data_IF_423084679238
#
_entry.id   IF_423084679238
#
_cell.length_a   1.000
_cell.length_b   1.000
_cell.length_c   1.000
_cell.angle_alpha   90.00
_cell.angle_beta   90.00
_cell.angle_gamma   90.00
#
_symmetry.space_group_name_H-M   'P 1'
#
loop_
_entity.id
_entity.type
_entity.pdbx_description
1 polymer ?
#
# COMPACT_ATOMS: atom_id res chain seq x y z
N UNK A 1 -11.64 5.74 -6.07
CA UNK A 1 -11.71 4.72 -5.59
C UNK A 1 -10.95 4.74 -4.20
N UNK A 2 -10.33 5.59 -3.82
CA UNK A 2 -9.52 5.38 -2.14
C UNK A 2 -9.64 7.22 -1.81
N UNK A 3 -10.93 6.94 -0.73
CA UNK A 3 -11.94 8.00 -0.04
C UNK A 3 -10.45 8.60 1.12
N UNK A 4 -9.62 9.09 0.28
CA UNK A 4 -8.21 9.73 1.02
C UNK A 4 -7.39 9.91 0.36
N UNK A 5 -6.86 11.32 0.62
CA UNK A 5 -5.88 12.00 -0.19
C UNK A 5 -4.35 11.79 0.11
N UNK A 6 -4.26 11.06 1.34
CA UNK A 6 -2.58 10.51 1.81
C UNK A 6 -2.55 8.99 0.92
N UNK A 7 -3.51 7.92 0.45
CA UNK A 7 -3.42 6.67 -0.37
C UNK A 7 -3.18 7.32 -1.80
N UNK A 8 -3.85 8.19 -2.31
CA UNK A 8 -3.48 8.60 -3.48
C UNK A 8 -2.21 9.12 -3.56
N UNK A 9 -1.62 10.04 -2.90
CA UNK A 9 -0.22 10.80 -2.60
C UNK A 9 0.66 9.37 -2.56
N UNK A 10 0.50 8.20 -1.36
CA UNK A 10 1.41 7.17 -1.82
C UNK A 10 1.64 6.68 -3.12
N UNK A 11 0.72 6.31 -4.16
CA UNK A 11 0.66 6.01 -5.07
C UNK A 11 1.11 6.60 -6.14
N UNK A 12 1.16 8.07 -5.87
CA UNK A 12 1.98 8.86 -6.56
C UNK A 12 3.96 9.40 -6.94
N UNK A 13 4.22 8.30 -4.96
CA UNK A 13 5.25 8.78 -5.09
C UNK A 13 5.49 7.64 -5.44
N UNK A 14 5.18 6.75 -5.47
CA UNK A 14 5.95 5.31 -6.02
C UNK A 14 6.10 5.31 -7.59
N UNK A 15 4.90 6.16 -8.02
CA UNK A 15 5.30 6.69 -9.68
C UNK A 15 6.55 7.37 -9.83
N UNK A 16 6.97 8.77 -9.21
CA UNK A 16 8.04 9.09 -9.15
C UNK A 16 9.24 8.25 -8.28
N UNK A 17 9.22 7.42 -7.63
CA UNK A 17 10.47 6.73 -7.39
C UNK A 17 10.74 5.22 -8.53
N UNK A 18 9.65 5.16 -9.33
CA UNK A 18 10.00 4.22 -10.40
C UNK A 18 10.92 5.01 -11.30
N UNK A 19 10.67 6.13 -11.67
CA UNK A 19 10.79 6.78 -12.81
C UNK A 19 12.45 6.84 -12.63
N UNK A 20 13.21 7.10 -11.31
CA UNK A 20 14.42 7.15 -10.23
C UNK A 20 14.94 5.36 -10.98
N UNK A 21 14.45 4.89 -10.74
CA UNK A 21 14.34 3.26 -11.55
C UNK A 21 14.89 3.32 -12.94
N UNK A 22 13.93 3.22 -13.27
CA UNK A 22 14.21 4.39 -15.10
C UNK A 22 15.36 4.73 -15.35
N UNK A 23 16.45 5.88 -14.22
CA UNK A 23 17.16 6.58 -14.55
C UNK A 23 18.47 5.75 -14.80
N UNK A 24 18.42 4.90 -13.51
CA UNK A 24 19.54 3.90 -12.93
C UNK A 24 19.62 2.51 -13.90
N UNK A 25 18.41 1.99 -14.63
CA UNK A 25 18.85 1.14 -15.38
C UNK A 25 19.49 1.75 -16.70
N UNK A 26 18.99 2.66 -17.18
CA UNK A 26 19.55 3.51 -18.26
C UNK A 26 21.30 3.58 -17.78
N UNK A 27 21.53 4.03 -16.58
CA UNK A 27 23.08 4.70 -16.57
C UNK A 27 23.64 3.44 -16.42
N UNK A 28 23.05 2.21 -15.85
CA UNK A 28 23.79 0.86 -15.64
C UNK A 28 24.30 0.03 -17.25
N UNK A 29 22.95 0.63 -18.18
CA UNK A 29 23.12 0.03 -19.44
C UNK A 29 23.82 0.68 -20.16
N UNK A 30 24.23 1.85 -20.33
CA UNK A 30 25.37 3.05 -20.60
C UNK A 30 24.36 3.35 -21.95
N UNK A 31 22.90 3.27 -21.75
CA UNK A 31 22.34 3.67 -22.72
C UNK A 31 21.97 5.23 -22.86
N UNK A 32 21.42 5.83 -24.09
CA UNK A 32 21.38 6.88 -23.91
C UNK A 32 19.38 7.36 -23.49
N UNK A 33 19.01 8.65 -23.13
CA UNK A 33 18.16 8.62 -22.81
C UNK A 33 17.03 9.42 -24.19
N UNK A 34 16.29 8.47 -24.68
CA UNK A 34 15.55 8.86 -25.84
C UNK A 34 13.68 9.32 -25.44
N UNK A 35 14.18 10.63 -25.52
CA UNK A 35 12.38 10.78 -25.31
C UNK A 35 10.85 10.22 -25.42
N UNK A 36 11.26 9.79 -27.10
CA UNK A 36 10.09 8.74 -27.15
C UNK A 36 9.78 7.35 -26.93
N UNK A 37 11.45 6.79 -27.09
CA UNK A 37 11.34 5.29 -26.33
C UNK A 37 11.35 5.10 -25.22
N UNK A 38 12.01 5.96 -24.42
CA UNK A 38 12.30 5.56 -22.79
C UNK A 38 10.86 6.14 -22.17
N UNK A 39 10.38 7.52 -22.47
CA UNK A 39 9.33 8.29 -22.12
C UNK A 39 8.08 7.49 -22.18
N UNK A 40 7.96 6.68 -23.27
CA UNK A 40 7.26 5.86 -23.49
C UNK A 40 6.68 3.98 -22.62
N UNK A 41 8.33 4.02 -22.27
CA UNK A 41 8.40 3.15 -21.33
C UNK A 41 8.33 4.09 -20.03
N UNK A 42 8.10 4.41 -19.48
CA UNK A 42 7.63 5.22 -18.27
C UNK A 42 6.71 5.69 -18.53
N UNK A 43 5.72 5.98 -19.04
CA UNK A 43 4.72 5.67 -19.37
C UNK A 43 3.98 4.49 -18.80
N UNK A 44 4.43 3.69 -19.24
CA UNK A 44 3.94 1.93 -19.54
C UNK A 44 3.91 1.92 -18.11
N UNK A 45 5.40 1.82 -17.55
CA UNK A 45 5.69 1.80 -16.03
C UNK A 45 5.13 2.08 -14.93
N UNK A 46 4.94 3.20 -15.26
CA UNK A 46 3.13 3.86 -14.49
C UNK A 46 2.62 3.49 -14.20
N UNK A 47 1.87 2.80 -14.97
CA UNK A 47 0.40 2.21 -15.05
C UNK A 47 0.79 0.90 -14.63
N UNK A 48 1.80 0.14 -14.45
CA UNK A 48 1.88 -1.03 -13.61
C UNK A 48 2.34 -0.76 -12.51
N UNK A 49 2.59 -0.03 -11.93
CA UNK A 49 3.56 0.06 -10.50
C UNK A 49 2.14 1.06 -9.95
N UNK A 50 0.95 2.12 -10.19
CA UNK A 50 0.31 2.27 -9.71
C UNK A 50 -0.60 0.87 -9.55
N UNK A 51 -0.91 0.08 -10.54
CA UNK A 51 -2.02 -1.20 -10.46
C UNK A 51 -1.18 -1.86 -9.15
N UNK A 52 0.16 -2.30 -9.34
CA UNK A 52 0.00 -3.12 -8.04
C UNK A 52 0.16 -2.31 -6.54
N UNK A 53 0.34 -0.62 -6.91
CA UNK A 53 -0.03 -0.02 -5.13
C UNK A 53 -1.31 0.20 -4.96
N UNK A 54 -2.30 -0.15 -6.01
CA UNK A 54 -3.80 0.30 -5.74
C UNK A 54 -4.17 -1.40 -5.02
N UNK A 55 -3.65 -2.48 -5.47
CA UNK A 55 -3.96 -4.33 -4.97
C UNK A 55 -3.57 -4.09 -4.01
N UNK A 56 -2.66 -3.63 -3.08
CA UNK A 56 -2.29 -3.73 -1.99
C UNK A 56 -2.85 -2.66 -1.05
N UNK A 57 -3.15 -1.63 -1.32
CA UNK A 57 -3.85 -0.63 -0.72
C UNK A 57 -5.10 -0.87 -0.72
N UNK A 58 -5.43 -1.68 -1.25
CA UNK A 58 -7.45 -1.98 -1.26
C UNK A 58 -7.77 -3.03 -0.34
N UNK A 59 -6.70 -3.74 -0.54
CA UNK A 59 -6.37 -5.00 0.40
C UNK A 59 -6.31 -4.90 2.22
N UNK A 60 -5.13 -3.60 2.05
CA UNK A 60 -5.08 -3.28 3.61
C UNK A 60 -6.35 -2.83 3.65
N UNK A 61 -6.94 -1.50 3.06
CA UNK A 61 -8.40 -1.40 3.49
C UNK A 61 -9.51 -2.52 4.04
N UNK A 62 -9.40 -3.52 3.38
CA UNK A 62 -10.06 -4.27 3.41
C UNK A 62 -9.79 -5.34 4.60
N UNK A 63 -8.15 -5.80 4.73
CA UNK A 63 -8.00 -6.23 6.22
C UNK A 63 -8.34 -5.21 7.84
N UNK A 64 -8.23 -3.59 7.53
CA UNK A 64 -7.69 -2.67 8.67
C UNK A 64 -9.39 -2.57 8.85
N UNK A 65 -11.25 -3.44 8.03
CA UNK A 65 -12.05 -3.66 9.10
C UNK A 65 -11.98 -4.60 10.10
N UNK A 66 -11.56 -5.77 9.36
CA UNK A 66 -11.40 -6.68 10.41
C UNK A 66 -10.33 -7.07 11.32
N UNK A 67 -9.09 -5.80 11.55
CA UNK A 67 -8.05 -6.56 12.27
C UNK A 67 -7.03 -4.95 13.01
N UNK A 68 -6.51 -4.95 13.86
CA UNK A 68 -5.52 -4.23 14.25
C UNK A 68 -4.66 -3.82 13.14
N UNK A 69 -4.66 -2.32 12.98
CA UNK A 69 -4.31 -1.86 11.84
C UNK A 69 -2.61 -2.81 11.28
N UNK A 70 -2.10 -2.23 12.89
CA UNK A 70 -0.41 -2.84 12.19
C UNK A 70 -0.37 -4.21 12.00
N UNK A 71 -1.33 -5.11 12.06
CA UNK A 71 -1.77 -6.72 11.72
C UNK A 71 -2.14 -6.47 10.52
N UNK A 72 -2.80 -5.96 10.38
CA UNK A 72 -3.71 -6.04 8.64
C UNK A 72 -2.53 -5.26 7.71
N UNK A 73 -1.30 -4.21 8.07
CA UNK A 73 -0.44 -4.02 7.09
C UNK A 73 0.42 -5.26 7.10
N UNK A 74 0.68 -5.75 8.13
CA UNK A 74 1.98 -7.21 8.09
C UNK A 74 1.49 -8.62 7.19
N UNK A 75 0.01 -8.64 7.36
CA UNK A 75 -0.78 -9.70 6.39
C UNK A 75 -0.94 -9.04 5.32
N UNK A 76 -1.16 -7.98 4.67
CA UNK A 76 -1.28 -7.19 3.44
C UNK A 76 0.01 -7.68 2.87
N UNK A 77 1.16 -7.03 3.43
CA UNK A 77 2.37 -7.32 2.54
C UNK A 77 3.15 -9.05 2.43
N UNK A 78 2.39 -9.79 3.53
CA UNK A 78 3.02 -11.54 3.36
C UNK A 78 1.72 -11.88 2.09
N UNK A 79 0.74 -11.74 1.77
CA UNK A 79 -0.39 -12.35 1.46
C UNK A 79 -0.16 -11.59 0.06
N UNK A 80 0.23 -10.28 -0.29
CA UNK A 80 0.62 -9.77 -1.59
C UNK A 80 2.61 -9.73 -1.89
N UNK A 81 2.93 -10.31 -1.28
CA UNK A 81 4.58 -10.28 -1.79
C UNK A 81 4.84 -11.40 -2.96
N UNK A 82 4.10 -12.58 -2.84
CA UNK A 82 4.07 -13.90 -3.90
C UNK A 82 3.19 -13.15 -5.15
N UNK A 83 2.09 -12.84 -5.74
CA UNK A 83 1.50 -12.27 -6.56
C UNK A 83 2.48 -11.61 -7.41
N UNK A 84 3.05 -10.51 -6.42
CA UNK A 84 3.44 -9.14 -6.94
C UNK A 84 4.99 -9.57 -7.45
N UNK A 85 5.78 -10.46 -6.85
CA UNK A 85 6.91 -10.57 -7.40
C UNK A 85 6.84 -11.92 -8.37
N UNK A 86 5.67 -12.89 -8.62
CA UNK A 86 5.95 -13.39 -10.02
C UNK A 86 5.25 -12.48 -10.70
N UNK A 87 4.70 -11.41 -11.09
CA UNK A 87 4.15 -10.50 -12.24
C UNK A 87 5.10 -9.77 -12.44
N UNK A 88 5.97 -9.49 -11.73
CA UNK A 88 7.39 -8.85 -11.93
C UNK A 88 8.13 -9.25 -12.64
N UNK A 89 8.61 -10.93 -12.03
CA UNK A 89 9.62 -11.53 -11.96
C UNK A 89 9.51 -12.00 -13.98
N UNK A 90 8.00 -12.32 -13.93
CA UNK A 90 7.73 -12.80 -15.15
C UNK A 90 7.61 -12.24 -17.02
N UNK A 91 7.20 -10.67 -15.95
CA UNK A 91 7.22 -9.17 -16.94
C UNK A 91 8.72 -8.97 -17.31
N UNK A 92 9.91 -8.95 -15.86
CA UNK A 92 11.22 -8.64 -16.68
C UNK A 92 11.50 -10.30 -17.43
N UNK A 93 11.94 -11.44 -16.97
CA UNK A 93 11.28 -12.42 -17.89
C UNK A 93 11.42 -12.13 -19.22
N UNK A 94 10.47 -11.79 -19.41
CA UNK A 94 9.34 -11.76 -21.27
C UNK A 94 10.31 -10.56 -21.89
N UNK A 95 10.71 -9.57 -21.34
CA UNK A 95 11.31 -8.54 -21.66
C UNK A 95 13.03 -8.71 -21.51
N UNK A 96 13.95 -9.65 -21.01
CA UNK A 96 14.78 -9.55 -20.92
C UNK A 96 15.66 -10.11 -22.21
N UNK A 97 15.01 -10.94 -22.92
CA UNK A 97 15.32 -10.74 -24.86
C UNK A 97 15.38 -9.65 -24.98
N UNK A 98 14.87 -8.91 -24.71
CA UNK A 98 14.22 -7.58 -26.05
C UNK A 98 15.16 -6.70 -25.52
N UNK A 99 15.65 -6.42 -23.96
CA UNK A 99 16.40 -5.52 -23.37
C UNK A 99 18.09 -5.87 -23.89
N UNK A 100 18.59 -7.07 -24.25
CA UNK A 100 19.43 -7.27 -24.42
C UNK A 100 19.83 -7.67 -26.40
N UNK A 101 18.78 -7.03 -26.89
CA UNK A 101 18.82 -6.59 -28.33
C UNK A 101 18.66 -7.91 -28.84
N UNK A 102 18.28 -8.99 -28.39
CA UNK A 102 17.85 -10.56 -29.34
C UNK A 102 16.52 -10.32 -30.38
N UNK A 103 17.03 -10.33 -31.33
CA UNK A 103 15.91 -10.25 -32.64
C UNK A 103 16.09 -11.53 -33.25
N UNK A 104 14.83 -11.97 -33.19
CA UNK A 104 14.44 -13.77 -34.02
C UNK A 104 14.29 -13.42 -35.31
N UNK A 105 14.95 -13.96 -36.08
CA UNK A 105 14.23 -13.77 -37.82
C UNK A 105 13.20 -15.31 -38.37
N UNK A 106 11.99 -15.54 -37.54
CA UNK A 106 11.37 -16.58 -38.44
C UNK A 106 11.16 -16.76 -39.34
N UNK A 107 11.28 -15.76 -40.38
CA UNK A 107 11.37 -15.90 -42.18
C UNK A 107 12.82 -16.78 -42.57
N UNK A 108 14.19 -16.05 -42.42
CA UNK A 108 14.83 -16.35 -42.81
C UNK A 108 15.68 -17.12 -41.88
N UNK A 109 15.42 -18.14 -40.58
CA UNK A 109 15.94 -19.20 -39.64
C UNK A 109 16.49 -18.47 -38.76
N UNK A 110 16.97 -17.40 -38.62
CA UNK A 110 18.38 -16.76 -38.15
C UNK A 110 18.10 -15.57 -36.67
N UNK A 111 19.01 -14.80 -36.43
CA UNK A 111 19.01 -14.25 -34.86
C UNK A 111 20.12 -13.47 -35.21
N UNK A 112 19.75 -12.23 -34.84
CA UNK A 112 20.22 -10.99 -35.18
C UNK A 112 20.53 -9.87 -34.04
N UNK A 113 21.28 -9.79 -33.25
CA UNK A 113 21.64 -9.17 -31.73
C UNK A 113 21.78 -7.54 -32.30
N UNK A 114 21.35 -6.60 -31.82
CA UNK A 114 21.21 -5.07 -32.02
C UNK A 114 21.14 -4.37 -33.65
N UNK A 115 20.20 -5.31 -34.00
CA UNK A 115 19.40 -4.98 -35.37
C UNK A 115 19.11 -3.65 -35.25
N UNK A 116 18.90 -2.47 -36.30
CA UNK A 116 18.39 -1.40 -36.15
C UNK A 116 16.84 -1.22 -35.74
N UNK A 117 16.22 -1.91 -35.81
CA UNK A 117 14.66 -1.82 -35.04
C UNK A 117 14.75 -2.60 -33.12
N UNK A 118 16.00 -3.24 -33.17
CA UNK A 118 15.99 -4.01 -32.41
C UNK A 118 16.41 -2.82 -30.77
N UNK A 119 17.56 -1.87 -31.59
CA UNK A 119 18.16 -1.38 -30.90
C UNK A 119 16.98 0.06 -30.06
N UNK A 120 15.96 0.34 -30.87
CA UNK A 120 14.83 1.37 -30.59
C UNK A 120 13.71 0.75 -29.83
N UNK A 121 13.89 -0.57 -29.24
CA UNK A 121 13.01 -1.43 -28.39
C UNK A 121 13.74 -1.60 -27.24
N UNK A 122 14.89 -1.87 -27.29
CA UNK A 122 15.78 -2.32 -26.35
C UNK A 122 15.70 -1.04 -25.27
N UNK A 123 15.93 0.20 -25.40
CA UNK A 123 15.70 1.26 -24.74
C UNK A 123 14.48 1.02 -24.03
N UNK A 124 13.41 1.03 -24.98
CA UNK A 124 11.90 0.96 -24.15
C UNK A 124 12.04 -0.83 -23.17
N UNK A 125 12.23 -1.14 -23.30
CA UNK A 125 12.41 -2.64 -22.75
C UNK A 125 13.47 -2.75 -21.19
N UNK A 126 14.61 -1.70 -21.30
CA UNK A 126 15.39 -1.66 -20.39
C UNK A 126 14.92 -0.91 -19.28
N UNK A 127 13.98 0.06 -19.47
CA UNK A 127 13.09 1.33 -18.77
C UNK A 127 12.28 0.22 -18.37
N UNK A 128 11.65 -0.31 -18.82
CA UNK A 128 10.34 -1.01 -17.77
C UNK A 128 11.27 -1.85 -17.31
N UNK A 129 11.95 -2.91 -17.66
CA UNK A 129 12.55 -3.73 -16.58
C UNK A 129 13.48 -3.13 -15.54
N UNK A 130 14.02 -2.69 -15.21
CA UNK A 130 15.17 -1.66 -14.39
C UNK A 130 13.75 -0.73 -13.56
N UNK A 131 12.81 -0.36 -14.32
CA UNK A 131 12.01 0.37 -13.36
C UNK A 131 10.68 -0.53 -12.70
N UNK A 132 10.86 -1.30 -13.17
CA UNK A 132 9.88 -2.40 -12.54
C UNK A 132 10.40 -2.95 -11.43
N UNK A 133 11.65 -3.43 -11.34
CA UNK A 133 12.64 -4.29 -10.60
C UNK A 133 12.91 -3.37 -9.47
N UNK A 134 13.25 -1.92 -9.40
CA UNK A 134 13.47 -0.91 -8.49
C UNK A 134 11.78 -0.78 -7.77
N UNK A 135 11.20 -0.29 -8.45
CA UNK A 135 9.78 0.56 -8.21
C UNK A 135 8.79 -1.03 -7.79
N UNK A 136 9.22 -2.54 -7.58
CA UNK A 136 8.74 -3.37 -6.85
C UNK A 136 8.95 -3.62 -5.67
N UNK A 137 10.41 -3.46 -5.26
CA UNK A 137 11.64 -3.28 -4.39
C UNK A 137 10.87 -2.28 -3.46
N UNK A 138 11.15 -1.09 -3.83
CA UNK A 138 10.22 -0.20 -3.08
C UNK A 138 8.80 0.23 -2.65
N UNK A 139 7.82 -0.16 -3.60
CA UNK A 139 6.77 -0.57 -3.37
C UNK A 139 6.05 -1.53 -2.26
N UNK A 140 7.18 -2.50 -2.06
CA UNK A 140 6.62 -3.82 -0.94
C UNK A 140 7.71 -3.40 0.52
N UNK A 141 8.06 -2.34 -0.02
CA UNK A 141 8.74 -2.17 1.43
C UNK A 141 8.26 -0.36 1.88
N UNK A 142 8.07 0.76 0.97
CA UNK A 142 7.33 1.29 1.31
C UNK A 142 6.06 2.00 1.75
N UNK A 143 5.51 1.44 0.86
CA UNK A 143 3.56 1.48 1.26
C UNK A 143 3.39 0.64 2.67
N UNK A 144 3.86 -0.27 2.67
CA UNK A 144 3.53 -0.73 4.24
C UNK A 144 4.35 0.34 5.18
N UNK A 145 5.66 0.77 5.22
CA UNK A 145 6.53 1.91 6.14
C UNK A 145 5.76 2.99 6.10
N UNK A 146 4.52 3.87 4.79
CA UNK A 146 4.30 4.93 4.89
C UNK A 146 2.81 4.85 5.44
N UNK A 147 2.06 3.42 5.42
CA UNK A 147 1.09 3.35 6.09
C UNK A 147 1.14 2.82 7.24
N UNK A 148 2.26 2.63 8.07
CA UNK A 148 3.12 2.68 9.71
C UNK A 148 3.21 3.68 10.00
N UNK A 149 3.98 4.47 9.11
CA UNK A 149 4.25 6.09 9.53
C UNK A 149 3.26 7.00 9.45
N UNK A 150 2.12 6.65 8.94
CA UNK A 150 0.63 8.03 9.22
C UNK A 150 0.08 7.52 10.79
N UNK A 151 0.47 6.14 11.34
CA UNK A 151 -0.29 5.89 12.76
C UNK A 151 0.66 6.28 13.73
N UNK A 152 2.36 6.23 13.31
CA UNK A 152 3.63 6.70 14.63
C UNK A 152 2.93 8.04 14.55
N UNK A 153 3.04 8.21 13.48
CA UNK A 153 3.08 10.18 12.83
C UNK A 153 2.30 10.50 13.72
N UNK A 154 0.80 10.06 14.12
CA UNK A 154 -0.36 10.64 14.62
C UNK A 154 0.23 10.46 16.71
N UNK A 155 0.40 9.25 16.81
CA UNK A 155 0.45 8.90 17.97
C UNK A 155 1.93 9.69 18.60
N UNK A 156 2.93 10.32 17.74
CA UNK A 156 3.73 11.29 18.28
C UNK A 156 3.29 12.90 18.45
N UNK A 157 2.28 13.15 17.49
CA UNK A 157 1.51 14.58 17.98
C UNK A 157 0.76 14.28 19.41
N UNK A 158 0.30 13.15 19.35
CA UNK A 158 -0.92 13.32 20.70
C UNK A 158 0.87 13.40 21.99
N UNK A 159 1.26 12.01 21.51
CA UNK A 159 2.74 12.55 22.40
C UNK A 159 2.92 13.44 22.89
N UNK A 160 3.25 14.34 21.92
CA UNK A 160 3.86 15.98 21.87
C UNK A 160 2.64 16.68 22.62
N UNK A 161 1.53 16.70 22.47
CA UNK A 161 0.77 17.08 22.54
C UNK A 161 0.13 16.85 24.35
N UNK A 162 0.35 15.69 24.67
CA UNK A 162 0.69 15.39 26.12
C UNK A 162 1.77 16.26 26.95
N UNK A 163 2.97 16.07 25.97
CA UNK A 163 3.77 16.58 26.74
C UNK A 163 3.59 18.30 26.81
N UNK A 164 3.19 19.23 25.70
CA UNK A 164 3.35 20.18 25.96
C UNK A 164 2.07 21.02 26.90
N UNK A 165 0.84 20.02 27.09
CA UNK A 165 -0.17 20.35 28.51
C UNK A 165 0.31 19.67 29.47
N UNK A 166 1.86 19.17 29.49
CA UNK A 166 1.60 19.08 31.24
C UNK A 166 3.23 20.42 31.26
N UNK A 167 4.11 20.74 30.44
CA UNK A 167 4.69 22.25 30.42
C UNK A 167 4.13 23.44 30.23
N UNK A 168 2.68 23.50 29.82
CA UNK A 168 1.85 24.66 29.29
C UNK A 168 1.27 24.49 29.94
N UNK A 169 1.34 25.88 30.97
CA UNK A 169 0.02 26.59 31.73
C UNK A 169 -1.19 26.93 31.28
N UNK A 170 -1.58 26.97 29.61
CA UNK A 170 -2.71 27.81 29.16
C UNK A 170 -3.74 26.66 28.91
N UNK A 171 -5.07 27.54 28.37
CA UNK A 171 -5.87 26.74 28.24
C UNK A 171 -6.22 26.58 26.98
N UNK A 172 -5.35 26.84 26.17
CA UNK A 172 -5.08 26.19 24.34
C UNK A 172 -4.41 24.76 25.08
N UNK A 173 -3.83 24.27 25.76
CA UNK A 173 -3.11 23.12 25.99
C UNK A 173 -4.36 22.24 25.97
N UNK A 174 -5.54 22.73 27.30
CA UNK A 174 -6.34 21.85 27.20
C UNK A 174 -7.51 21.25 26.09
N UNK A 175 -7.32 22.63 24.82
CA UNK A 175 -8.62 22.42 23.84
C UNK A 175 -7.94 21.57 22.67
N UNK A 176 -6.28 21.59 22.91
CA UNK A 176 -5.55 20.86 21.87
C UNK A 176 -5.45 19.47 22.19
N UNK A 177 -5.73 19.01 23.25
CA UNK A 177 -5.68 17.83 24.16
C UNK A 177 -7.25 16.93 24.11
N UNK A 178 -7.95 17.56 24.51
CA UNK A 178 -9.43 17.04 23.81
C UNK A 178 -10.13 17.01 22.99
N UNK A 179 -9.33 18.02 22.08
CA UNK A 179 -9.57 17.64 20.47
C UNK A 179 -8.69 16.37 19.85
N UNK A 180 -7.37 16.32 20.14
CA UNK A 180 -6.73 15.17 19.98
C UNK A 180 -7.42 13.79 20.49
N UNK A 181 -8.01 13.92 21.78
CA UNK A 181 -8.97 12.77 22.52
C UNK A 181 -9.76 12.32 21.74
N UNK A 182 -10.43 13.56 21.35
CA UNK A 182 -11.87 12.96 20.16
C UNK A 182 -11.39 12.44 19.25
N UNK A 183 -10.60 12.86 18.05
CA UNK A 183 -10.36 12.82 16.71
C UNK A 183 -9.99 10.90 17.15
N UNK A 184 -8.85 10.81 18.40
CA UNK A 184 -8.71 9.29 19.05
C UNK A 184 -9.78 8.31 19.22
N UNK A 185 -11.17 8.98 20.10
CA UNK A 185 -12.25 8.51 20.17
C UNK A 185 -13.03 8.31 18.99
N UNK A 186 -13.02 8.82 17.91
CA UNK A 186 -13.84 8.58 16.47
C UNK A 186 -12.97 7.66 15.92
N UNK A 187 -11.93 7.34 16.07
CA UNK A 187 -11.14 6.07 15.46
C UNK A 187 -11.20 4.88 15.92
N UNK A 188 -11.46 4.89 17.54
CA UNK A 188 -11.72 3.57 18.13
C UNK A 188 -12.68 3.34 17.74
N UNK A 189 -14.23 3.59 17.34
CA UNK A 189 -14.68 3.09 17.04
C UNK A 189 -14.70 2.13 15.84
N UNK A 190 -13.62 0.82 16.35
CA UNK A 190 -13.36 -0.38 15.67
C UNK A 190 -15.03 -1.03 15.55
N UNK A 191 -15.61 -1.81 14.80
CA UNK A 191 -16.88 -2.75 14.57
C UNK A 191 -15.95 -3.85 15.46
N UNK A 192 -17.10 -4.07 16.64
CA UNK A 192 -16.95 -4.89 17.32
C UNK A 192 -17.23 -6.05 16.91
N UNK A 193 -15.38 -6.97 16.75
CA UNK A 193 -15.29 -8.48 16.24
C UNK A 193 -16.03 -9.07 17.33
N UNK A 194 -17.28 -9.09 17.00
CA UNK A 194 -18.18 -10.22 17.56
C UNK A 194 -17.24 -11.76 17.20
N UNK A 195 -16.66 -12.22 17.62
CA UNK A 195 -16.45 -13.54 17.47
C UNK A 195 -17.09 -14.46 18.37
N UNK A 196 -17.84 -15.44 16.98
CA UNK A 196 -19.16 -16.17 16.82
C UNK A 196 -18.62 -17.20 18.06
N UNK A 197 -17.45 -17.71 18.54
CA UNK A 197 -16.57 -18.68 19.64
C UNK A 197 -17.13 -17.76 20.46
N UNK A 198 -17.39 -16.82 21.09
CA UNK A 198 -17.93 -16.47 22.51
C UNK A 198 -19.10 -16.12 22.72
N UNK A 199 -20.42 -16.45 21.82
CA UNK A 199 -21.48 -16.02 21.91
C UNK A 199 -21.88 -17.94 22.57
N UNK A 200 -21.40 -18.87 23.02
CA UNK A 200 -21.62 -19.82 23.58
C UNK A 200 -20.81 -20.17 24.81
N UNK A 201 -19.90 -19.65 25.60
CA UNK A 201 -19.65 -19.43 26.55
C UNK A 201 -20.58 -19.13 27.53
N UNK A 202 -20.26 -19.56 28.68
CA UNK A 202 -21.18 -19.35 29.47
C UNK A 202 -21.28 -18.37 30.08
N UNK A 203 -20.10 -17.20 30.18
CA UNK A 203 -20.40 -15.77 30.86
C UNK A 203 -21.36 -14.92 29.75
N UNK A 204 -21.36 -15.57 28.16
CA UNK A 204 -22.25 -14.58 27.45
C UNK A 204 -23.72 -14.63 27.44
N UNK A 205 -24.19 -16.16 27.74
CA UNK A 205 -24.82 -17.04 28.17
C UNK A 205 -25.88 -16.08 29.34
N UNK A 206 -24.94 -15.87 30.54
CA UNK A 206 -25.04 -15.16 31.52
C UNK A 206 -25.63 -13.89 31.32
N UNK A 207 -24.90 -13.32 30.71
CA UNK A 207 -24.77 -11.55 30.25
C UNK A 207 -26.15 -12.04 29.31
N UNK A 208 -26.52 -12.40 28.33
CA UNK A 208 -27.95 -12.07 27.28
C UNK A 208 -29.00 -12.37 28.33
N UNK A 209 -29.12 -13.37 29.63
CA UNK A 209 -29.83 -13.54 30.22
C UNK A 209 -30.25 -12.30 31.28
N UNK A 210 -29.38 -11.80 31.64
CA UNK A 210 -29.71 -10.81 32.58
C UNK A 210 -30.15 -9.25 31.47
N UNK A 211 -29.45 -9.17 30.46
CA UNK A 211 -30.36 -8.15 29.36
C UNK A 211 -31.88 -8.17 29.00
N UNK A 212 -32.20 -9.59 29.06
CA UNK A 212 -33.37 -10.48 28.87
C UNK A 212 -34.39 -9.67 29.90
N UNK A 213 -33.69 -10.49 31.21
CA UNK A 213 -34.77 -10.19 32.05
C UNK A 213 -34.68 -8.68 32.94
N UNK A 214 -33.93 -7.93 32.43
CA UNK A 214 -34.39 -6.64 33.01
C UNK A 214 -35.14 -5.79 31.62
N UNK A 215 -35.16 -5.94 31.06
CA UNK A 215 -36.43 -5.76 29.75
C UNK A 215 -37.57 -6.24 30.20
N UNK A 216 -37.80 -7.17 30.52
CA UNK A 216 -38.70 -7.77 30.81
C UNK A 216 -40.16 -7.05 32.32
N UNK A 217 -38.58 -6.77 33.27
CA UNK A 217 -39.51 -6.25 34.14
C UNK A 217 -39.60 -4.80 34.18
N UNK A 218 -39.27 -4.15 33.07
CA UNK A 218 -39.33 -2.53 32.59
C UNK A 218 -40.57 -2.66 32.24
N UNK A 219 -41.32 -3.79 31.67
CA UNK A 219 -42.73 -3.57 30.92
C UNK A 219 -43.70 -3.85 31.75
N UNK A 220 -43.63 -4.89 32.75
CA UNK A 220 -44.69 -4.84 33.81
C UNK A 220 -44.96 -3.71 34.89
N UNK A 221 -43.58 -2.71 34.39
CA UNK A 221 -43.88 -1.57 35.51
C UNK A 221 -44.29 -0.19 34.86
N UNK A 222 -44.92 -0.87 33.97
CA UNK A 222 -45.56 0.58 33.12
C UNK A 222 -46.64 0.07 32.73
N UNK A 223 -47.58 -0.94 32.95
CA UNK A 223 -49.43 -1.17 33.57
C UNK A 223 -50.10 -0.72 34.83
#
# INVERSE_FOLDING_TARGET
>A
QFNSFFNSFIVLLAVVLSTVGVLIGMLVMQQAFSIIMTGTGIVALAGIVVNNNIVLIDTYQELSRYMPRIEAIIRTAEQRIRPVLLTTITTMAGLAPMMFGLSLDFINGGYSIDSPTALWWKQLATAVVFGLGIATVLTLLLTPSLLAARYWVVTYIVWIARALAVLGVSRQADIARDWALNRMAKRLKQPEIIWDDLIDTPVAQKLKKTATGKSADGLQAAE
#
